data_IF_259037245179
#
_entry.id   IF_259037245179
#
_cell.length_a   1.000
_cell.length_b   1.000
_cell.length_c   1.000
_cell.angle_alpha   90.00
_cell.angle_beta   90.00
_cell.angle_gamma   90.00
#
_symmetry.space_group_name_H-M   'P 1'
#
loop_
_entity.id
_entity.type
_entity.pdbx_description
1 polymer ?
#
# COMPACT_ATOMS: atom_id res chain seq x y z
N UNK A 1 15.13 13.19 10.31
CA UNK A 1 15.01 12.30 11.77
C UNK A 1 13.71 11.19 11.52
N UNK A 2 14.26 9.79 11.39
CA UNK A 2 13.11 8.64 11.16
C UNK A 2 12.62 8.20 12.33
N UNK A 3 11.29 7.48 12.59
CA UNK A 3 10.95 6.71 13.39
C UNK A 3 10.49 5.83 13.23
N UNK A 4 9.51 5.67 11.94
CA UNK A 4 9.17 4.78 10.96
C UNK A 4 9.71 4.19 10.03
N UNK A 5 9.95 2.99 9.26
CA UNK A 5 10.49 2.93 8.16
C UNK A 5 9.60 1.50 7.15
N UNK A 6 8.93 1.65 6.21
CA UNK A 6 8.36 0.36 5.70
C UNK A 6 8.85 0.42 4.20
N UNK A 7 9.78 -0.74 4.29
CA UNK A 7 10.04 -1.26 2.70
C UNK A 7 9.70 -1.91 1.66
N UNK A 8 9.78 -1.37 0.78
CA UNK A 8 9.00 -2.07 -0.49
C UNK A 8 10.11 -2.30 -1.81
N UNK A 9 9.48 -3.70 -1.94
CA UNK A 9 10.55 -4.65 -3.45
C UNK A 9 9.41 -4.86 -4.39
N UNK A 10 10.05 -4.53 -5.96
CA UNK A 10 9.79 -5.20 -7.02
C UNK A 10 10.76 -6.28 -7.53
N UNK A 11 9.85 -7.47 -7.34
CA UNK A 11 11.17 -8.51 -7.55
C UNK A 11 10.71 -9.89 -8.67
N UNK A 12 11.28 -10.10 -9.12
CA UNK A 12 10.96 -12.03 -10.00
C UNK A 12 11.30 -13.03 -8.78
N UNK A 13 10.60 -13.83 -8.79
CA UNK A 13 10.93 -14.99 -7.56
C UNK A 13 10.47 -16.17 -8.18
N UNK A 14 11.30 -16.86 -9.00
CA UNK A 14 11.12 -17.57 -9.52
C UNK A 14 10.98 -19.14 -8.85
N UNK A 15 10.00 -20.24 -9.30
CA UNK A 15 9.95 -21.20 -7.86
C UNK A 15 11.44 -21.73 -7.89
N UNK A 16 11.19 -22.00 -6.06
CA UNK A 16 12.12 -22.41 -5.70
C UNK A 16 13.21 -21.12 -4.77
N UNK A 17 12.75 -19.57 -5.43
CA UNK A 17 13.41 -18.30 -4.63
C UNK A 17 12.70 -17.68 -3.74
N UNK A 18 13.29 -16.97 -3.13
CA UNK A 18 12.52 -15.81 -2.16
C UNK A 18 13.51 -14.48 -1.93
N UNK A 19 13.39 -13.33 -1.44
CA UNK A 19 14.09 -12.51 -0.68
C UNK A 19 13.41 -12.53 0.70
N UNK A 20 14.18 -11.73 1.46
CA UNK A 20 14.14 -11.03 2.55
C UNK A 20 15.21 -9.35 2.79
N UNK A 21 14.14 -8.55 2.54
CA UNK A 21 15.02 -6.92 3.18
C UNK A 21 15.47 -7.06 4.87
N UNK A 22 16.20 -6.09 5.42
CA UNK A 22 16.43 -5.70 6.69
C UNK A 22 16.80 -4.78 6.14
N UNK A 23 16.46 -4.34 7.84
CA UNK A 23 16.80 -2.44 7.73
C UNK A 23 18.27 -2.20 9.38
N UNK A 24 18.84 -1.49 9.12
CA UNK A 24 19.18 -0.95 10.46
C UNK A 24 19.75 0.55 10.34
N UNK A 25 19.56 1.44 11.48
CA UNK A 25 19.14 2.51 11.29
C UNK A 25 20.69 2.91 12.43
N UNK A 26 21.24 4.48 12.06
CA UNK A 26 22.28 5.30 12.94
C UNK A 26 21.68 6.23 13.92
N UNK A 27 21.52 5.67 14.81
CA UNK A 27 21.21 6.49 16.33
C UNK A 27 22.29 7.53 16.95
N UNK A 28 22.30 8.68 17.14
CA UNK A 28 23.54 9.23 18.04
C UNK A 28 24.58 8.40 18.69
N UNK A 29 23.88 7.32 18.96
CA UNK A 29 25.02 6.67 19.95
C UNK A 29 25.60 5.74 19.03
N UNK A 30 25.51 5.62 17.50
CA UNK A 30 26.20 4.25 16.58
C UNK A 30 25.07 3.98 15.86
N UNK A 31 25.46 2.48 14.86
CA UNK A 31 24.39 1.91 14.03
C UNK A 31 23.62 0.90 14.90
N UNK A 32 22.55 0.54 14.84
CA UNK A 32 22.02 -0.50 15.47
C UNK A 32 21.92 -1.66 14.61
N UNK A 33 21.42 -2.70 15.70
CA UNK A 33 21.67 -4.21 14.84
C UNK A 33 20.51 -3.82 14.06
N UNK A 34 20.63 -5.29 12.87
CA UNK A 34 19.72 -5.62 11.73
C UNK A 34 18.69 -5.81 12.48
N UNK A 35 17.36 -5.55 11.52
CA UNK A 35 16.29 -5.87 11.67
C UNK A 35 15.74 -6.63 10.73
N UNK A 36 15.32 -7.82 10.69
CA UNK A 36 14.32 -8.55 9.45
C UNK A 36 13.14 -8.03 9.22
N UNK A 37 12.61 -7.95 7.81
CA UNK A 37 11.69 -7.38 7.41
C UNK A 37 10.96 -8.86 6.73
N UNK A 38 9.57 -8.84 6.55
CA UNK A 38 9.13 -9.94 6.02
C UNK A 38 9.79 -10.68 4.61
N UNK A 39 9.38 -11.72 4.18
CA UNK A 39 9.70 -12.88 3.31
C UNK A 39 8.78 -12.32 2.33
N UNK A 40 9.55 -12.46 1.37
CA UNK A 40 8.78 -12.42 -0.28
C UNK A 40 8.88 -13.76 -1.07
N UNK A 41 7.87 -14.29 -1.38
CA UNK A 41 7.95 -15.08 -2.71
C UNK A 41 6.77 -15.18 -3.48
N UNK A 42 6.69 -14.72 -4.59
CA UNK A 42 5.47 -15.11 -5.33
C UNK A 42 5.04 -16.53 -5.36
N UNK A 43 5.58 -17.01 -5.64
CA UNK A 43 5.38 -19.28 -5.37
C UNK A 43 5.15 -19.35 -3.93
N UNK A 44 4.36 -19.44 -3.16
CA UNK A 44 4.33 -20.33 -2.11
C UNK A 44 4.41 -21.62 -1.59
N UNK A 45 5.00 -22.41 -2.62
CA UNK A 45 5.16 -23.55 -3.21
C UNK A 45 6.39 -24.38 -2.12
N UNK A 46 7.61 -23.69 -1.95
CA UNK A 46 9.00 -23.58 -1.79
C UNK A 46 8.46 -22.44 -0.02
N UNK A 47 8.48 -21.69 -0.20
CA UNK A 47 8.19 -20.82 0.51
C UNK A 47 7.28 -19.86 0.58
N UNK A 48 6.48 -19.99 1.75
CA UNK A 48 5.16 -18.72 2.34
C UNK A 48 5.25 -17.74 2.10
N UNK A 49 4.83 -16.47 1.59
CA UNK A 49 5.57 -15.27 2.27
C UNK A 49 5.37 -15.03 3.44
N UNK A 50 5.30 -14.37 4.40
CA UNK A 50 5.14 -14.14 5.68
C UNK A 50 5.82 -13.02 6.32
N UNK A 51 5.11 -12.12 7.39
CA UNK A 51 5.61 -11.81 7.86
C UNK A 51 6.96 -12.18 9.13
N UNK A 52 7.72 -11.17 9.46
CA UNK A 52 8.84 -11.95 11.04
C UNK A 52 7.98 -10.71 11.72
N UNK A 53 8.01 -12.07 12.70
CA UNK A 53 8.06 -11.32 14.68
C UNK A 53 9.11 -10.72 15.07
N UNK A 54 9.43 -9.85 14.81
CA UNK A 54 10.90 -9.64 15.35
C UNK A 54 10.89 -8.85 16.56
N UNK A 55 11.29 -9.46 17.61
CA UNK A 55 11.06 -9.03 19.29
C UNK A 55 11.72 -7.58 19.48
N UNK A 56 11.11 -7.17 19.97
CA UNK A 56 11.63 -5.74 20.70
C UNK A 56 13.08 -5.92 21.23
N UNK A 57 14.04 -4.84 20.78
CA UNK A 57 14.96 -4.58 21.43
C UNK A 57 14.49 -3.60 22.06
N UNK A 58 15.81 -2.47 23.10
CA UNK A 58 16.01 -0.94 22.96
C UNK A 58 16.08 0.25 22.55
N UNK A 59 15.92 -0.62 21.24
CA UNK A 59 16.11 0.58 19.56
C UNK A 59 15.02 0.40 19.02
N UNK A 60 13.96 -0.63 19.11
CA UNK A 60 13.23 -0.65 17.59
C UNK A 60 12.34 -2.27 17.75
N UNK A 61 11.86 -2.69 16.77
CA UNK A 61 11.07 -3.38 16.78
C UNK A 61 10.39 -3.03 15.42
N UNK A 62 10.14 -4.76 14.83
CA UNK A 62 8.93 -5.04 13.41
C UNK A 62 7.71 -5.04 13.67
N UNK A 63 6.96 -4.56 13.29
CA UNK A 63 5.19 -4.77 13.64
C UNK A 63 4.82 -5.79 12.17
N UNK A 64 4.62 -6.31 11.89
CA UNK A 64 3.79 -6.99 10.62
C UNK A 64 5.22 -6.57 9.32
N UNK A 65 4.91 -5.37 8.78
CA UNK A 65 6.14 -4.74 7.92
C UNK A 65 6.33 -3.64 7.95
N UNK A 66 6.38 -2.99 9.02
CA UNK A 66 6.60 -1.77 9.66
C UNK A 66 7.35 -1.76 10.44
N UNK A 67 8.83 -1.19 10.63
CA UNK A 67 9.94 -1.18 11.43
C UNK A 67 9.47 0.08 12.55
N UNK A 68 10.00 0.43 13.43
CA UNK A 68 9.45 1.17 14.08
C UNK A 68 10.56 1.69 15.50
N UNK A 69 10.99 2.11 15.82
CA UNK A 69 12.03 3.38 16.87
C UNK A 69 11.64 3.16 18.39
N UNK A 70 12.06 2.65 19.29
CA UNK A 70 11.24 2.61 20.72
C UNK A 70 11.83 4.07 21.55
N UNK A 71 11.23 4.29 22.65
CA UNK A 71 11.67 5.12 23.60
C UNK A 71 12.07 6.58 23.31
N UNK A 72 11.23 6.79 22.29
CA UNK A 72 11.21 8.27 21.87
C UNK A 72 12.64 8.39 20.78
N UNK A 73 13.03 7.34 20.80
CA UNK A 73 14.89 7.38 19.73
C UNK A 73 14.56 7.62 18.70
N UNK A 74 15.24 8.46 17.63
CA UNK A 74 15.34 8.81 16.67
C UNK A 74 16.84 8.85 15.61
N UNK A 75 16.36 8.09 14.54
CA UNK A 75 17.12 7.90 13.47
C UNK A 75 17.64 9.46 12.94
N UNK A 76 19.23 8.88 11.86
CA UNK A 76 19.42 10.18 10.91
C UNK A 76 19.60 9.40 9.69
N UNK A 77 20.04 8.69 9.76
CA UNK A 77 19.88 7.62 8.45
C UNK A 77 19.49 6.10 8.81
N UNK A 78 19.33 5.32 7.56
CA UNK A 78 19.20 4.27 7.71
C UNK A 78 19.95 3.29 6.04
N UNK A 79 20.24 2.01 6.72
CA UNK A 79 20.90 1.33 5.31
C UNK A 79 19.68 0.20 5.19
N UNK A 80 19.12 -0.26 4.08
CA UNK A 80 18.81 -1.50 3.77
C UNK A 80 19.51 -2.59 3.25
N UNK A 81 19.53 -3.79 3.58
CA UNK A 81 20.29 -4.90 2.71
C UNK A 81 19.22 -6.03 2.50
N UNK A 82 19.43 -6.42 1.24
CA UNK A 82 18.50 -7.38 0.50
C UNK A 82 19.59 -8.90 0.84
N UNK A 83 19.04 -10.11 1.05
CA UNK A 83 19.23 -10.86 0.54
C UNK A 83 18.30 -11.85 -0.32
N UNK A 84 18.94 -12.63 -1.44
CA UNK A 84 18.35 -13.03 -2.16
C UNK A 84 18.51 -15.02 -1.99
N UNK A 85 17.42 -15.74 -1.87
CA UNK A 85 17.52 -17.09 -1.49
C UNK A 85 16.97 -18.01 -2.65
N UNK A 86 17.67 -19.05 -2.48
CA UNK A 86 17.34 -20.05 -3.66
C UNK A 86 17.27 -21.60 -3.10
N UNK A 87 16.42 -22.42 -2.58
CA UNK A 87 16.45 -24.35 -2.44
C UNK A 87 17.56 -24.82 -3.24
N UNK A 88 17.83 -24.29 -4.01
CA UNK A 88 18.91 -26.16 -5.23
C UNK A 88 19.87 -24.92 -5.80
N UNK A 89 20.10 -23.90 -5.33
CA UNK A 89 21.09 -22.83 -6.49
C UNK A 89 20.73 -22.96 -7.91
N UNK A 90 19.99 -23.48 -8.34
CA UNK A 90 19.44 -23.48 -9.94
C UNK A 90 18.46 -22.32 -10.22
N UNK A 91 17.91 -21.78 -9.99
CA UNK A 91 17.67 -20.17 -9.92
C UNK A 91 17.81 -19.46 -8.68
N UNK A 92 17.74 -17.88 -9.22
CA UNK A 92 18.01 -16.94 -8.58
C UNK A 92 17.11 -15.66 -8.25
N UNK A 93 16.07 -14.99 -7.70
CA UNK A 93 15.53 -14.01 -7.94
C UNK A 93 16.34 -12.74 -8.17
N UNK A 94 15.68 -11.92 -8.99
CA UNK A 94 16.05 -10.79 -9.83
C UNK A 94 15.30 -9.59 -9.02
N UNK A 95 16.14 -8.89 -8.35
CA UNK A 95 15.30 -7.26 -7.89
C UNK A 95 15.26 -5.98 -8.85
N UNK A 96 13.78 -5.70 -9.00
CA UNK A 96 13.90 -4.23 -10.05
C UNK A 96 13.92 -3.65 -9.16
N UNK A 97 13.20 -2.92 -7.83
CA UNK A 97 13.07 -2.06 -6.98
C UNK A 97 12.89 -1.82 -5.94
N UNK A 98 13.90 -1.66 -5.04
CA UNK A 98 13.42 -1.93 -3.21
C UNK A 98 13.51 0.21 -2.92
N UNK A 99 12.52 0.15 -2.26
CA UNK A 99 12.23 1.75 -1.92
C UNK A 99 12.08 1.92 -0.46
N UNK A 100 11.84 2.57 0.13
CA UNK A 100 11.63 2.70 1.42
C UNK A 100 10.75 4.56 1.90
N UNK A 101 9.87 4.24 2.58
CA UNK A 101 9.46 5.43 3.04
C UNK A 101 10.08 5.50 4.98
N UNK A 102 10.87 6.68 5.00
CA UNK A 102 11.06 6.86 6.71
C UNK A 102 10.40 8.02 6.97
N UNK A 103 9.39 7.58 7.91
CA UNK A 103 8.91 8.99 8.65
C UNK A 103 8.93 8.90 10.08
N UNK A 104 8.09 10.35 10.37
CA UNK A 104 7.94 10.60 11.51
C UNK A 104 6.70 11.50 11.56
N UNK A 105 5.50 11.31 13.29
CA UNK A 105 5.05 11.99 13.27
C UNK A 105 5.52 13.67 13.46
N UNK A 106 4.14 14.50 12.86
CA UNK A 106 4.95 15.92 12.92
C UNK A 106 3.75 16.40 14.05
N UNK A 107 4.26 17.62 14.78
CA UNK A 107 3.40 18.31 16.03
C UNK A 107 2.14 18.19 14.99
N UNK A 108 2.32 18.89 13.88
CA UNK A 108 1.04 19.65 13.09
C UNK A 108 1.50 19.07 11.83
N UNK A 109 0.76 18.66 10.44
CA UNK A 109 0.64 18.93 9.67
C UNK A 109 0.26 20.28 8.71
N UNK A 110 0.57 20.27 7.73
CA UNK A 110 0.12 21.76 6.91
C UNK A 110 -1.00 21.47 6.50
N UNK A 111 -2.16 22.11 6.81
CA UNK A 111 -3.10 22.46 5.82
C UNK A 111 -2.98 23.21 4.47
N UNK A 112 -2.96 22.33 3.85
CA UNK A 112 -2.68 23.10 2.18
C UNK A 112 -4.29 22.99 1.12
N UNK A 113 -4.66 24.40 0.50
CA UNK A 113 -5.58 24.32 -0.13
C UNK A 113 -5.94 22.93 -1.17
N UNK A 114 -6.72 22.72 -1.70
CA UNK A 114 -6.77 22.34 -3.00
C UNK A 114 -5.97 22.53 -4.22
N UNK A 115 -5.17 21.41 -4.75
CA UNK A 115 -4.81 21.65 -5.44
C UNK A 115 -5.72 22.38 -7.30
N UNK A 116 -5.83 23.42 -7.52
CA UNK A 116 -7.06 23.96 -8.95
C UNK A 116 -6.27 22.58 -9.48
N UNK A 117 -5.43 22.37 -10.18
CA UNK A 117 -5.04 21.56 -11.21
C UNK A 117 -6.00 19.94 -11.21
N UNK A 118 -6.05 19.80 -9.70
CA UNK A 118 -6.62 17.93 -9.58
C UNK A 118 -7.78 18.73 -9.45
N UNK A 119 -8.64 19.61 -10.08
CA UNK A 119 -10.03 19.97 -9.87
C UNK A 119 -10.84 19.06 -10.56
N UNK A 120 -11.32 18.31 -10.61
CA UNK A 120 -12.41 17.34 -11.58
C UNK A 120 -12.10 16.60 -11.68
N UNK A 121 -10.81 16.25 -11.47
CA UNK A 121 -10.18 15.26 -12.42
C UNK A 121 -10.15 13.97 -11.38
N UNK A 122 -10.92 12.72 -12.20
CA UNK A 122 -11.75 11.53 -11.93
C UNK A 122 -11.32 10.30 -12.84
N UNK A 123 -10.37 9.60 -12.24
CA UNK A 123 -9.93 8.45 -13.22
C UNK A 123 -11.10 7.12 -13.08
N UNK A 124 -10.86 6.44 -14.09
CA UNK A 124 -11.95 6.03 -14.52
C UNK A 124 -12.07 4.26 -14.06
N UNK A 125 -11.58 4.22 -12.75
CA UNK A 125 -11.25 2.82 -11.84
C UNK A 125 -12.25 2.15 -11.81
N UNK A 126 -12.22 0.78 -12.42
CA UNK A 126 -13.16 -0.04 -12.19
C UNK A 126 -13.63 -0.18 -11.07
N UNK A 127 -15.27 -0.49 -10.19
CA UNK A 127 -15.22 -0.50 -9.36
C UNK A 127 -15.84 -2.28 -8.61
N UNK A 128 -14.96 -2.41 -7.69
CA UNK A 128 -15.04 -3.68 -6.98
C UNK A 128 -15.76 -3.68 -5.91
N UNK A 129 -16.37 -4.43 -5.25
CA UNK A 129 -17.14 -4.24 -3.50
C UNK A 129 -15.96 -5.55 -2.98
N UNK A 130 -15.71 -5.74 -2.20
CA UNK A 130 -15.25 -6.68 -1.36
C UNK A 130 -16.02 -7.81 -0.77
N UNK A 131 -17.71 -7.26 -0.67
CA UNK A 131 -18.49 -8.13 -0.04
C UNK A 131 -19.11 -8.89 -1.05
N UNK A 132 -19.06 -8.98 -1.78
CA UNK A 132 -19.69 -9.76 -2.76
C UNK A 132 -19.77 -11.20 -2.14
N UNK A 133 -21.12 -12.18 -2.13
CA UNK A 133 -21.13 -13.31 -1.82
C UNK A 133 -20.39 -14.80 -2.31
N UNK A 134 -19.60 -14.35 -3.49
CA UNK A 134 -19.17 -15.24 -4.20
C UNK A 134 -17.52 -15.42 -3.62
N UNK A 135 -17.39 -14.29 -2.49
CA UNK A 135 -16.20 -14.65 -2.03
C UNK A 135 -15.64 -15.56 -0.90
N UNK A 136 -17.00 -15.48 -0.32
CA UNK A 136 -17.34 -16.37 1.10
C UNK A 136 -17.17 -17.87 0.84
N UNK A 137 -16.97 -18.58 -0.32
CA UNK A 137 -16.80 -19.91 -0.66
C UNK A 137 -15.90 -20.79 0.07
N UNK A 138 -15.74 -21.75 0.44
CA UNK A 138 -14.35 -22.84 1.22
C UNK A 138 -13.34 -22.57 0.55
N UNK A 139 -13.33 -22.44 -0.28
CA UNK A 139 -11.86 -22.29 -1.07
C UNK A 139 -10.98 -20.94 -0.74
N UNK A 140 -11.47 -20.49 -0.34
CA UNK A 140 -11.37 -19.14 0.37
C UNK A 140 -11.04 -18.29 1.53
N UNK A 141 -11.82 -19.63 2.12
CA UNK A 141 -11.34 -19.56 3.97
C UNK A 141 -9.67 -19.74 4.07
N UNK A 142 -8.83 -20.24 4.05
CA UNK A 142 -7.49 -19.96 4.41
C UNK A 142 -7.24 -18.96 3.75
N UNK A 143 -7.66 -18.04 2.94
CA UNK A 143 -6.97 -16.40 3.23
C UNK A 143 -8.10 -15.72 3.68
N UNK A 144 -8.36 -15.91 4.86
CA UNK A 144 -9.76 -15.14 5.86
C UNK A 144 -10.79 -15.38 5.15
N UNK A 145 -11.51 -15.31 4.19
CA UNK A 145 -12.52 -15.83 3.42
C UNK A 145 -13.83 -14.63 3.13
N UNK A 146 -12.59 -13.96 2.78
CA UNK A 146 -13.33 -12.73 1.62
C UNK A 146 -13.80 -11.66 2.87
N UNK A 147 -15.12 -10.79 2.19
CA UNK A 147 -15.67 -9.60 2.69
C UNK A 147 -14.65 -8.66 3.78
N UNK A 148 -15.17 -8.40 4.72
CA UNK A 148 -14.41 -7.36 5.41
C UNK A 148 -12.61 -7.47 5.83
N UNK A 149 -12.17 -8.64 5.16
CA UNK A 149 -10.45 -8.45 5.26
C UNK A 149 -9.63 -8.68 4.11
N UNK A 150 -10.48 -8.20 2.90
CA UNK A 150 -9.94 -8.32 1.76
C UNK A 150 -10.03 -6.77 1.27
N UNK A 151 -10.14 -5.49 1.90
CA UNK A 151 -10.59 -4.16 1.67
C UNK A 151 -8.56 -3.51 0.65
N UNK A 152 -7.35 -4.34 1.08
CA UNK A 152 -6.26 -3.89 -0.02
C UNK A 152 -6.14 -4.96 -1.16
N UNK A 153 -6.65 -6.34 -1.13
CA UNK A 153 -6.39 -6.53 -2.89
C UNK A 153 -7.05 -6.33 -3.50
N UNK A 154 -8.61 -6.16 -2.87
CA UNK A 154 -9.66 -5.38 -3.50
C UNK A 154 -9.55 -4.17 -4.03
N UNK A 155 -8.90 -3.44 -3.34
CA UNK A 155 -8.09 -2.17 -3.70
C UNK A 155 -7.17 -2.01 -4.84
N UNK A 156 -6.13 -2.67 -4.40
CA UNK A 156 -5.17 -3.64 -5.58
C UNK A 156 -5.50 -4.48 -7.03
N UNK A 157 -6.73 -4.74 -6.92
CA UNK A 157 -7.35 -5.22 -8.10
C UNK A 157 -7.47 -4.70 -8.84
N UNK A 158 -8.65 -3.19 -8.13
CA UNK A 158 -8.85 -2.12 -8.88
C UNK A 158 -8.50 -1.61 -9.76
N UNK A 159 -6.65 -0.50 -8.84
CA UNK A 159 -5.94 -0.52 -9.46
C UNK A 159 -5.15 -1.23 -10.58
N UNK A 160 -4.91 -2.21 -10.59
CA UNK A 160 -4.65 -3.25 -11.65
C UNK A 160 -5.21 -3.42 -12.68
N UNK A 161 -6.31 -3.61 -12.66
CA UNK A 161 -7.73 -3.29 -13.90
C UNK A 161 -7.80 -2.42 -14.30
N UNK A 162 -7.43 -1.05 -13.91
CA UNK A 162 -7.17 0.39 -14.43
C UNK A 162 -6.30 0.14 -15.62
N UNK A 163 -5.19 -0.08 -15.23
CA UNK A 163 -3.72 -0.07 -15.63
C UNK A 163 -4.17 -1.60 -17.19
N UNK A 164 -4.51 -2.38 -17.02
CA UNK A 164 -4.97 -3.39 -17.85
C UNK A 164 -5.70 -2.74 -18.78
N UNK A 165 -6.64 -2.03 -18.43
CA UNK A 165 -7.43 -0.78 -19.45
C UNK A 165 -6.91 -0.19 -20.33
N UNK A 166 -5.97 0.84 -19.50
CA UNK A 166 -5.08 2.05 -19.80
C UNK A 166 -3.91 1.35 -20.73
N UNK A 167 -3.63 0.54 -20.84
CA UNK A 167 -2.63 -0.22 -21.55
C UNK A 167 -2.63 -1.43 -22.85
N UNK A 168 -4.13 -1.70 -22.60
CA UNK A 168 -4.60 -2.77 -23.17
C UNK A 168 -3.63 -3.78 -23.01
N UNK A 169 -3.81 -4.12 -22.01
CA UNK A 169 -3.30 -5.55 -21.20
C UNK A 169 -3.57 -6.47 -20.35
N UNK A 170 -4.84 -7.09 -20.96
CA UNK A 170 -5.59 -7.88 -20.41
C UNK A 170 -4.61 -8.85 -18.59
N UNK A 171 -3.49 -9.06 -19.08
CA UNK A 171 -2.53 -10.03 -18.00
C UNK A 171 -2.65 -8.99 -16.29
N UNK A 172 -3.22 -8.27 -16.59
CA UNK A 172 -2.98 -6.97 -15.52
C UNK A 172 -4.59 -7.23 -14.83
N UNK A 173 -5.89 -7.65 -15.48
CA UNK A 173 -7.18 -7.86 -14.96
C UNK A 173 -6.60 -9.09 -13.71
N UNK A 174 -6.51 -8.84 -12.57
CA UNK A 174 -6.65 -9.55 -12.15
C UNK A 174 -7.99 -9.43 -10.93
N UNK A 175 -8.89 -11.23 -10.77
CA UNK A 175 -9.48 -10.82 -9.75
C UNK A 175 -9.29 -10.22 -8.30
N UNK A 176 -10.03 -10.05 -7.43
CA UNK A 176 -9.98 -9.87 -6.40
C UNK A 176 -9.60 -11.24 -5.59
N UNK A 177 -9.90 -12.26 -5.85
CA UNK A 177 -9.54 -13.48 -5.10
C UNK A 177 -8.08 -13.99 -5.42
N UNK A 178 -7.53 -13.63 -6.92
CA UNK A 178 -6.38 -13.44 -6.87
C UNK A 178 -5.18 -12.67 -6.64
N UNK A 179 -5.52 -11.55 -6.37
CA UNK A 179 -5.11 -10.50 -5.37
C UNK A 179 -4.83 -11.34 -3.88
N UNK A 180 -5.93 -10.96 -3.31
CA UNK A 180 -5.87 -11.87 -2.23
C UNK A 180 -4.83 -12.83 -1.85
N UNK A 181 -4.88 -13.86 -2.62
CA UNK A 181 -3.90 -15.41 -2.92
C UNK A 181 -2.89 -15.00 -2.86
N UNK A 182 -2.55 -13.81 -3.92
CA UNK A 182 -0.96 -13.62 -4.30
C UNK A 182 -0.77 -12.80 -3.42
N UNK A 183 -1.51 -11.82 -2.59
CA UNK A 183 -0.57 -10.54 -1.69
C UNK A 183 -0.62 -11.25 0.07
N UNK A 184 -1.63 -12.53 0.58
CA UNK A 184 -1.78 -13.63 1.47
C UNK A 184 -0.34 -13.25 2.43
N UNK A 185 -0.50 -13.34 3.75
CA UNK A 185 0.77 -13.23 4.66
C UNK A 185 0.25 -14.23 5.24
N UNK A 186 1.35 -15.58 5.52
CA UNK A 186 0.92 -16.84 5.94
C UNK A 186 1.07 -16.35 7.24
N UNK A 187 1.89 -15.79 8.35
CA UNK A 187 1.87 -15.54 9.88
C UNK A 187 1.38 -14.35 10.26
N UNK A 188 1.02 -13.31 9.42
CA UNK A 188 -0.38 -12.13 9.54
C UNK A 188 -1.56 -12.85 9.66
N UNK A 189 -1.76 -13.99 9.19
CA UNK A 189 -2.93 -14.63 8.99
C UNK A 189 -3.45 -13.85 8.14
N UNK A 190 -3.70 -12.45 7.02
CA UNK A 190 -4.22 -11.38 6.43
C UNK A 190 -3.47 -10.96 5.49
N UNK A 191 -4.51 -9.99 4.52
CA UNK A 191 -4.30 -9.56 3.09
C UNK A 191 -3.91 -8.29 3.29
N UNK A 192 -3.60 -7.92 4.72
CA UNK A 192 -3.40 -6.50 4.67
C UNK A 192 -1.52 -6.05 5.12
N UNK A 193 -0.75 -6.89 4.70
CA UNK A 193 0.86 -6.73 4.72
C UNK A 193 0.66 -5.81 3.49
N UNK A 194 1.17 -4.18 3.56
CA UNK A 194 1.00 -3.30 3.04
C UNK A 194 1.95 -3.56 1.48
N UNK A 195 3.43 -3.79 1.74
CA UNK A 195 4.31 -4.03 0.53
C UNK A 195 4.34 -5.50 0.59
N UNK A 196 3.25 -6.16 0.33
CA UNK A 196 3.15 -7.16 -0.07
C UNK A 196 1.61 -7.41 -1.26
N UNK A 197 1.17 -6.24 -0.91
CA UNK A 197 0.10 -6.30 -2.14
C UNK A 197 0.62 -5.25 -3.03
N UNK A 198 1.60 -4.28 -2.81
CA UNK A 198 2.80 -3.35 -4.22
C UNK A 198 3.62 -4.44 -4.69
N UNK A 199 3.79 -5.75 -4.05
CA UNK A 199 4.89 -6.06 -4.99
C UNK A 199 4.09 -7.63 -5.59
N UNK A 200 3.29 -8.19 -4.82
CA UNK A 200 1.91 -8.76 -5.92
C UNK A 200 1.76 -7.84 -7.13
N UNK A 201 1.23 -7.03 -7.40
CA UNK A 201 1.44 -5.66 -8.42
C UNK A 201 2.48 -5.94 -9.13
N UNK A 202 3.86 -5.96 -8.85
CA UNK A 202 5.23 -5.87 -9.68
C UNK A 202 5.38 -7.23 -10.15
N UNK A 203 4.53 -8.19 -9.63
CA UNK A 203 5.21 -9.75 -10.47
C UNK A 203 4.32 -9.62 -11.86
N UNK A 204 3.03 -8.72 -12.23
CA UNK A 204 2.92 -8.32 -13.36
C UNK A 204 3.38 -7.14 -14.17
N UNK A 205 4.96 -6.63 -13.85
CA UNK A 205 5.44 -5.40 -14.88
C UNK A 205 4.95 -3.86 -14.19
N UNK A 206 4.37 -3.80 -12.97
CA UNK A 206 3.89 -2.75 -12.63
C UNK A 206 5.20 -2.16 -11.52
N UNK A 207 5.32 -0.35 -11.49
CA UNK A 207 5.86 -0.30 -10.32
C UNK A 207 4.85 -0.41 -9.18
N UNK A 208 5.27 -0.49 -7.63
CA UNK A 208 4.54 -0.68 -6.70
C UNK A 208 5.67 -0.21 -5.31
N UNK A 209 5.16 0.14 -4.44
CA UNK A 209 5.70 0.73 -3.36
C UNK A 209 4.73 1.57 -2.27
N UNK A 210 5.31 1.85 -0.75
CA UNK A 210 4.76 2.17 -0.18
C UNK A 210 5.10 3.83 -0.12
N UNK A 211 4.05 4.85 0.21
CA UNK A 211 4.51 6.13 0.95
C UNK A 211 4.39 6.76 1.81
N UNK A 212 4.09 7.98 2.26
CA UNK A 212 3.25 8.92 3.24
C UNK A 212 3.57 10.19 2.52
N UNK A 213 2.12 10.58 2.75
CA UNK A 213 2.32 12.15 1.56
C UNK A 213 1.89 12.91 3.11
N UNK A 214 1.95 14.59 3.25
CA UNK A 214 1.91 15.19 3.95
C UNK A 214 -0.02 15.96 3.83
N UNK A 215 -0.61 15.65 2.92
CA UNK A 215 -2.02 15.52 2.41
C UNK A 215 -2.18 15.44 1.06
N UNK A 216 -3.57 15.56 1.06
CA UNK A 216 -4.27 15.52 -0.47
C UNK A 216 -3.02 15.95 -1.68
N UNK A 217 -3.46 17.63 -1.22
CA UNK A 217 -2.37 18.37 -2.11
C UNK A 217 -1.58 18.41 -2.50
N UNK A 218 -0.97 17.52 -1.72
CA UNK A 218 0.95 16.86 -1.90
C UNK A 218 0.60 15.76 -2.98
N UNK A 219 -0.32 15.04 -2.88
CA UNK A 219 -1.04 13.84 -3.41
C UNK A 219 -1.63 14.11 -5.26
N UNK A 220 -2.29 15.18 -4.64
CA UNK A 220 -2.87 15.61 -6.19
C UNK A 220 -1.92 15.46 -7.39
N UNK A 221 -0.73 15.58 -7.37
CA UNK A 221 -0.40 15.40 -8.63
C UNK A 221 0.40 14.20 -9.24
N UNK A 222 -0.04 12.97 -8.77
CA UNK A 222 -0.02 12.00 -8.82
C UNK A 222 -1.40 11.36 -9.45
N UNK A 223 -2.54 11.89 -9.15
CA UNK A 223 -3.79 11.90 -9.63
C UNK A 223 -3.78 12.40 -11.13
N UNK A 224 -3.49 13.57 -11.10
CA UNK A 224 -3.44 14.64 -12.78
C UNK A 224 -2.05 13.90 -13.51
N UNK A 225 -1.41 13.25 -13.03
CA UNK A 225 -0.33 12.35 -13.83
C UNK A 225 -1.32 10.97 -14.09
N UNK A 226 -2.06 10.54 -14.08
CA UNK A 226 -3.34 9.33 -14.52
C UNK A 226 -2.98 8.28 -13.39
N UNK A 227 -2.37 8.53 -12.55
CA UNK A 227 -2.07 7.45 -11.45
C UNK A 227 -2.78 7.49 -10.24
N UNK A 228 -3.71 6.60 -10.01
CA UNK A 228 -4.48 6.36 -8.47
C UNK A 228 -3.63 5.95 -7.30
N UNK A 229 -4.38 6.33 -6.32
CA UNK A 229 -3.50 6.08 -5.20
C UNK A 229 -4.71 5.36 -4.31
N UNK A 230 -3.85 3.65 -3.44
CA UNK A 230 -4.49 3.00 -2.77
C UNK A 230 -4.22 3.71 -1.09
N UNK A 231 -5.11 4.51 -0.39
CA UNK A 231 -5.06 4.74 0.66
C UNK A 231 -5.63 4.61 2.22
N UNK A 232 -4.41 3.81 3.09
CA UNK A 232 -4.60 3.61 4.48
C UNK A 232 -5.47 3.94 5.52
N UNK A 233 -6.90 3.91 5.70
CA UNK A 233 -7.64 4.82 6.35
C UNK A 233 -7.97 4.41 7.96
N UNK A 234 -7.75 5.23 9.18
CA UNK A 234 -9.08 4.81 10.15
C UNK A 234 -9.45 5.55 10.98
N UNK A 235 -10.80 5.09 11.38
CA UNK A 235 -11.75 6.54 12.22
C UNK A 235 -12.89 5.42 13.23
N UNK A 236 -13.44 6.32 13.85
CA UNK A 236 -14.45 6.21 14.73
C UNK A 236 -15.71 6.68 14.13
N UNK A 237 -16.69 5.94 15.24
CA UNK A 237 -18.32 5.91 14.71
C UNK A 237 -18.37 7.86 14.46
N UNK A 238 -18.84 8.58 12.89
CA UNK A 238 -18.86 9.36 12.72
C UNK A 238 -17.89 10.05 12.23
N UNK A 239 -16.85 10.00 12.29
CA UNK A 239 -15.43 10.38 11.71
C UNK A 239 -15.95 11.13 10.60
N UNK A 240 -16.22 10.10 9.60
CA UNK A 240 -16.28 9.72 8.51
C UNK A 240 -17.56 9.69 7.76
N UNK A 241 -18.32 10.78 7.89
CA UNK A 241 -19.57 10.53 7.09
C UNK A 241 -19.92 9.93 5.75
N UNK A 242 -20.98 8.95 5.70
CA UNK A 242 -21.49 8.38 4.48
C UNK A 242 -20.22 7.08 3.84
N UNK A 243 -19.44 6.82 4.88
CA UNK A 243 -18.43 5.69 5.05
C UNK A 243 -19.67 3.85 5.14
N UNK A 244 -19.31 3.25 4.42
CA UNK A 244 -20.22 1.94 4.67
C UNK A 244 -19.89 1.29 5.85
N UNK A 245 -18.71 1.42 6.23
CA UNK A 245 -18.81 1.07 7.88
C UNK A 245 -18.33 1.97 8.60
N UNK A 246 -19.06 1.72 9.53
CA UNK A 246 -18.89 2.48 10.89
C UNK A 246 -17.73 2.82 11.58
N UNK A 247 -16.62 2.22 11.70
CA UNK A 247 -15.45 2.22 12.25
C UNK A 247 -14.59 1.21 11.64
N UNK A 248 -12.76 2.06 11.74
CA UNK A 248 -11.73 0.86 11.10
C UNK A 248 -10.63 1.44 12.01
N UNK A 249 -9.81 0.47 12.15
CA UNK A 249 -8.48 0.47 12.70
C UNK A 249 -7.32 0.45 11.57
N UNK A 250 -7.97 -0.15 10.69
CA UNK A 250 -7.26 -0.02 9.95
C UNK A 250 -8.04 -0.62 7.70
N UNK A 251 -7.97 0.11 6.89
CA UNK A 251 -9.36 -0.03 5.80
C UNK A 251 -8.47 0.65 4.56
N UNK A 252 -8.49 -0.42 2.93
CA UNK A 252 -7.80 0.41 2.61
C UNK A 252 -9.06 0.78 1.32
N UNK A 253 -9.03 1.92 0.74
CA UNK A 253 -9.56 2.60 -0.30
C UNK A 253 -8.68 3.13 -1.58
N UNK A 254 -9.66 3.03 -3.28
CA UNK A 254 -8.63 3.60 -3.84
C UNK A 254 -9.48 5.25 -4.15
N UNK A 255 -8.38 6.63 -3.79
CA UNK A 255 -8.33 7.52 -4.96
C UNK A 255 -8.25 7.79 -6.18
N UNK A 256 -9.70 8.20 -6.24
CA UNK A 256 -9.45 8.08 -7.98
C UNK A 256 -9.78 10.02 -8.55
N UNK A 257 -9.64 11.08 -7.62
CA UNK A 257 -9.65 12.15 -7.94
C UNK A 257 -10.03 12.60 -6.81
N UNK A 258 -10.28 13.96 -7.03
CA UNK A 258 -11.65 15.42 -6.60
C UNK A 258 -12.73 15.82 -7.36
N UNK A 259 -13.94 15.71 -6.63
CA UNK A 259 -15.20 16.63 -7.26
C UNK A 259 -14.20 18.57 -7.21
N UNK A 260 -15.17 19.36 -8.07
CA UNK A 260 -14.98 20.48 -8.21
C UNK A 260 -15.27 21.35 -6.91
N UNK A 261 -15.62 20.55 -5.67
CA UNK A 261 -15.63 21.64 -4.70
C UNK A 261 -14.35 21.01 -3.96
N UNK A 262 -13.09 19.82 -4.58
CA UNK A 262 -12.11 19.23 -3.64
C UNK A 262 -12.49 18.49 -2.67
N UNK A 263 -13.34 17.50 -2.66
CA UNK A 263 -14.49 16.66 -2.12
C UNK A 263 -13.52 15.20 -2.94
N UNK A 264 -13.10 14.60 -2.27
CA UNK A 264 -12.49 13.26 -2.43
C UNK A 264 -13.23 12.26 -2.65
N UNK A 265 -13.04 11.68 -4.33
CA UNK A 265 -13.79 11.03 -5.15
C UNK A 265 -12.74 9.09 -4.69
N UNK A 266 -13.84 8.63 -4.11
CA UNK A 266 -12.70 7.22 -3.84
C UNK A 266 -13.39 6.20 -4.75
N UNK A 267 -13.00 4.86 -4.65
CA UNK A 267 -13.48 3.46 -4.60
C UNK A 267 -13.52 3.13 -3.55
N UNK A 268 -14.58 2.44 -2.24
CA UNK A 268 -14.53 2.22 -1.13
C UNK A 268 -15.31 0.69 -0.98
N UNK A 269 -14.34 -0.10 -1.18
CA UNK A 269 -14.31 -1.52 -1.02
C UNK A 269 -15.22 -2.13 -0.46
N UNK A 270 -15.61 -1.50 0.88
CA UNK A 270 -16.57 -2.32 2.32
C UNK A 270 -18.20 -1.69 1.94
N UNK A 271 -18.30 -1.48 0.47
CA UNK A 271 -19.68 -0.66 -0.34
C UNK A 271 -20.31 -2.38 -0.49
N UNK A 272 -21.62 -2.51 -0.25
CA UNK A 272 -22.52 -3.40 -0.52
C UNK A 272 -22.51 -4.07 -1.80
N UNK A 273 -22.10 -3.43 -2.82
CA UNK A 273 -22.00 -3.88 -4.12
C UNK A 273 -21.08 -3.10 -5.36
N UNK A 274 -21.39 -3.70 -6.31
CA UNK A 274 -19.78 -3.02 -6.95
C UNK A 274 -20.62 -1.80 -7.37
N UNK A 275 -22.09 -1.44 -7.54
CA UNK A 275 -22.64 0.03 -8.45
C UNK A 275 -22.75 0.73 -7.06
N UNK A 276 -22.33 0.72 -5.56
CA UNK A 276 -22.15 1.43 -4.58
C UNK A 276 -20.89 1.78 -3.70
N UNK A 277 -19.60 1.46 -4.65
CA UNK A 277 -18.14 1.27 -4.57
C UNK A 277 -17.75 3.27 -4.71
N UNK A 278 -18.51 3.77 -5.72
CA UNK A 278 -17.75 5.02 -5.77
C UNK A 278 -18.44 6.09 -4.78
N UNK A 279 -17.60 6.74 -4.31
CA UNK A 279 -18.10 7.75 -3.08
C UNK A 279 -17.53 8.83 -3.05
N UNK A 280 -17.86 9.95 -2.73
CA UNK A 280 -17.53 11.04 -2.17
C UNK A 280 -17.57 11.55 -1.15
N UNK A 281 -16.17 11.00 -0.65
CA UNK A 281 -16.19 11.74 1.04
C UNK A 281 -15.78 13.62 1.21
N UNK A 282 -16.01 14.14 1.96
CA UNK A 282 -15.91 15.49 2.68
C UNK A 282 -14.27 15.85 3.03
N UNK A 283 -13.54 16.21 2.10
CA UNK A 283 -11.96 16.26 2.12
C UNK A 283 -11.58 15.98 3.19
N UNK A 284 -11.79 16.92 4.40
CA UNK A 284 -11.58 17.59 5.74
C UNK A 284 -11.58 16.04 6.54
N UNK A 285 -12.78 15.26 6.48
CA UNK A 285 -12.76 14.25 7.62
C UNK A 285 -12.08 12.51 6.86
N UNK A 286 -12.16 12.24 5.58
CA UNK A 286 -10.76 11.72 4.94
C UNK A 286 -9.45 11.92 4.87
N UNK A 287 -9.30 13.49 5.44
CA UNK A 287 -7.89 13.53 5.54
C UNK A 287 -7.66 13.22 6.96
N UNK A 288 -8.34 13.29 7.69
CA UNK A 288 -8.42 13.68 9.22
C UNK A 288 -8.21 11.62 9.32
N UNK A 289 -8.67 10.98 8.74
CA UNK A 289 -9.23 9.14 8.50
C UNK A 289 -7.83 8.83 8.17
N UNK A 290 -7.30 9.42 7.03
CA UNK A 290 -6.21 8.99 6.37
C UNK A 290 -4.67 9.33 7.66
N UNK A 291 -5.00 10.19 8.43
CA UNK A 291 -3.92 10.98 9.29
C UNK A 291 -3.54 9.77 10.01
N UNK A 292 -4.96 9.12 10.74
CA UNK A 292 -4.47 7.82 11.91
C UNK A 292 -4.10 6.57 11.25
N UNK A 293 -3.69 6.93 9.85
CA UNK A 293 -2.34 5.75 9.09
C UNK A 293 -1.23 6.31 8.89
N UNK A 294 -0.72 7.46 9.19
CA UNK A 294 -0.01 8.21 9.12
C UNK A 294 0.23 8.39 7.51
N UNK A 295 -1.14 8.80 6.76
CA UNK A 295 -1.01 8.98 5.40
C UNK A 295 -0.40 8.10 4.76
N UNK A 296 -0.35 6.63 4.92
CA UNK A 296 0.00 6.04 3.94
C UNK A 296 -0.37 5.71 3.06
N UNK A 297 0.13 5.17 1.85
CA UNK A 297 -0.58 5.27 0.25
C UNK A 297 0.47 3.80 -0.52
N UNK A 298 -0.55 3.25 -1.11
CA UNK A 298 0.11 2.44 -2.00
C UNK A 298 0.37 3.52 -3.30
N UNK A 299 1.51 3.45 -4.44
CA UNK A 299 1.63 3.97 -5.36
C UNK A 299 1.95 2.62 -6.30
N UNK A 300 0.84 2.06 -7.21
CA UNK A 300 1.05 1.05 -8.10
C UNK A 300 0.84 1.32 -9.53
N UNK A 301 1.75 1.98 -10.31
CA UNK A 301 1.70 2.31 -11.90
C UNK A 301 2.88 1.37 -12.77
N UNK A 302 2.68 1.56 -14.46
CA UNK A 302 3.69 1.06 -15.24
C UNK A 302 5.32 1.93 -15.12
N UNK A 303 6.15 1.00 -15.11
CA UNK A 303 7.32 1.54 -14.90
C UNK A 303 7.97 2.50 -15.07
N UNK A 304 7.46 2.98 -16.61
CA UNK A 304 7.86 4.16 -17.45
C UNK A 304 7.00 5.00 -17.69
N UNK A 305 5.88 4.75 -16.52
CA UNK A 305 4.56 5.75 -16.95
C UNK A 305 5.30 7.13 -16.58
N UNK A 306 5.86 7.63 -15.22
CA UNK A 306 6.24 8.89 -14.81
C UNK A 306 7.12 9.39 -15.67
N UNK A 307 7.73 8.54 -16.41
CA UNK A 307 8.87 9.50 -17.19
C UNK A 307 8.00 10.33 -18.68
N UNK A 308 7.11 9.79 -18.68
CA UNK A 308 6.46 10.49 -19.95
C UNK A 308 5.58 11.41 -19.10
N UNK A 309 4.50 11.02 -18.04
CA UNK A 309 3.27 11.79 -16.84
C UNK A 309 4.05 12.35 -15.83
N UNK A 310 5.46 13.34 -15.26
CA UNK A 310 5.71 13.34 -14.68
C UNK A 310 4.47 14.16 -13.55
N UNK A 311 4.68 13.65 -12.43
CA UNK A 311 3.70 14.47 -11.46
C UNK A 311 4.29 15.81 -10.90
N UNK A 312 3.95 16.83 -11.82
CA UNK A 312 4.35 18.35 -11.66
C UNK A 312 3.69 18.70 -10.20
N UNK A 313 4.89 18.71 -8.99
CA UNK A 313 4.41 19.30 -7.89
C UNK A 313 3.73 21.22 -7.98
N UNK A 314 2.61 21.18 -7.67
CA UNK A 314 2.54 22.72 -7.23
C UNK A 314 3.65 23.52 -7.22
N UNK A 315 4.06 24.79 -7.91
CA UNK A 315 4.72 25.19 -7.31
C UNK A 315 5.06 26.02 -5.94
N UNK A 316 5.96 25.50 -4.84
CA UNK A 316 5.73 26.22 -3.78
C UNK A 316 5.19 27.97 -3.62
N UNK A 317 4.25 28.53 -3.29
CA UNK A 317 3.79 29.59 -3.56
C UNK A 317 4.49 30.42 -2.30
#
# INVERSE_FOLDING_TARGET
>A
TVVYLIASRNATTPPGTWLQLRVRVRLPTGLSGWYRLPIWSSDPATVKRHSVKVAADDTGYVDTDTFELRNQKTATSYQLGVTLFSATGANSPSVNLVAAVASRDLPSYPTLPPDPRASGVNLAIPQRSQELPEYKKPEYQPYGGGGEVWCSPTSTSMVMEYWSQVLSEPRLNQTVPDAAIGCYDWVYKGTGNWPFNTAYASTFGLSGYITRFYSFSHAAPYLTAGVPLIISIAFKPGELPGAPISKTNGHLIVVRGFDKNGDVIVNDPAAKDNASVQIVYPRAALEAAWAHSHRTAYLIYPTTWLDSHPPTAARPL
#
